data_IF_344176131891
#
_entry.id   IF_344176131891
#
_cell.length_a   1.000
_cell.length_b   1.000
_cell.length_c   1.000
_cell.angle_alpha   90.00
_cell.angle_beta   90.00
_cell.angle_gamma   90.00
#
_symmetry.space_group_name_H-M   'P 1'
#
loop_
_entity.id
_entity.type
_entity.pdbx_description
1 polymer ?
#
# COMPACT_ATOMS: atom_id res chain seq x y z
N UNK A 1 -20.93 0.76 10.76
CA UNK A 1 -21.27 -0.45 9.74
C UNK A 1 -21.64 -0.47 8.68
N UNK A 2 -22.14 0.70 7.89
CA UNK A 2 -22.84 0.96 6.79
C UNK A 2 -21.36 1.27 6.49
N UNK A 3 -20.82 1.98 6.61
CA UNK A 3 -19.45 2.66 6.07
C UNK A 3 -18.88 1.26 5.78
N UNK A 4 -18.35 0.60 6.63
CA UNK A 4 -17.55 -0.83 6.24
C UNK A 4 -17.79 -1.70 5.39
N UNK A 5 -18.98 -1.92 5.11
CA UNK A 5 -19.70 -2.63 4.48
C UNK A 5 -19.76 -2.28 2.87
N UNK A 6 -20.12 -0.81 3.04
CA UNK A 6 -19.74 0.00 1.32
C UNK A 6 -18.17 -0.38 1.07
N UNK A 7 -17.43 0.18 1.50
CA UNK A 7 -15.90 -0.36 1.53
C UNK A 7 -15.76 -1.50 1.03
N UNK A 8 -15.87 -2.63 1.31
CA UNK A 8 -15.84 -3.75 1.49
C UNK A 8 -16.06 -4.27 0.10
N UNK A 9 -17.47 -3.61 -0.65
CA UNK A 9 -18.22 -3.99 -1.60
C UNK A 9 -17.29 -3.27 -3.25
N UNK A 10 -17.12 -2.05 -2.61
CA UNK A 10 -15.73 -1.82 -3.61
C UNK A 10 -14.74 -2.57 -3.78
N UNK A 11 -13.99 -2.65 -2.63
CA UNK A 11 -12.60 -3.26 -2.74
C UNK A 11 -12.96 -4.68 -3.77
N UNK A 12 -14.26 -5.60 -2.86
CA UNK A 12 -14.90 -6.71 -3.71
C UNK A 12 -14.94 -6.75 -5.36
N UNK A 13 -15.47 -5.43 -5.72
CA UNK A 13 -15.83 -4.86 -7.22
C UNK A 13 -14.54 -4.68 -7.79
N UNK A 14 -13.27 -4.44 -7.33
CA UNK A 14 -12.22 -3.40 -7.60
C UNK A 14 -11.18 -4.57 -8.14
N UNK A 15 -11.21 -5.45 -6.86
CA UNK A 15 -10.38 -6.81 -7.17
C UNK A 15 -10.83 -7.20 -8.41
N UNK A 16 -11.98 -7.85 -8.40
CA UNK A 16 -12.48 -8.77 -9.57
C UNK A 16 -12.66 -8.25 -10.67
N UNK A 17 -12.88 -6.71 -11.11
CA UNK A 17 -12.48 -5.93 -12.53
C UNK A 17 -10.93 -6.13 -13.07
N UNK A 18 -10.20 -5.97 -11.66
CA UNK A 18 -8.73 -5.89 -12.19
C UNK A 18 -8.07 -7.01 -12.37
N UNK A 19 -8.37 -8.50 -12.20
CA UNK A 19 -8.23 -9.74 -12.38
C UNK A 19 -8.75 -9.87 -13.09
N UNK A 20 -9.84 -9.87 -13.49
CA UNK A 20 -10.81 -9.75 -15.28
C UNK A 20 -10.05 -9.56 -16.27
N UNK A 21 -9.78 -7.67 -16.60
CA UNK A 21 -8.74 -7.32 -17.12
C UNK A 21 -7.26 -8.05 -17.23
N UNK A 22 -6.92 -8.11 -16.01
CA UNK A 22 -5.37 -9.04 -16.83
C UNK A 22 -5.79 -10.48 -17.21
N UNK A 23 -6.70 -11.03 -17.12
CA UNK A 23 -7.07 -12.39 -17.75
C UNK A 23 -6.45 -13.35 -16.58
N UNK A 24 -6.67 -13.54 -15.56
CA UNK A 24 -6.14 -14.04 -14.47
C UNK A 24 -7.53 -14.94 -13.87
N UNK A 25 -7.23 -16.16 -13.95
CA UNK A 25 -8.59 -16.95 -12.83
C UNK A 25 -8.27 -16.81 -11.40
N UNK A 26 -9.35 -17.07 -10.38
CA UNK A 26 -8.65 -17.02 -9.08
C UNK A 26 -7.80 -18.00 -9.19
N UNK A 27 -7.67 -19.06 -9.39
CA UNK A 27 -6.56 -20.40 -9.29
C UNK A 27 -4.93 -19.28 -9.46
N UNK A 28 -5.13 -18.95 -10.01
CA UNK A 28 -3.71 -18.15 -11.15
C UNK A 28 -3.24 -16.85 -10.42
N UNK A 29 -4.71 -15.66 -9.80
CA UNK A 29 -4.58 -14.64 -9.19
C UNK A 29 -3.89 -15.48 -7.57
N UNK A 30 -4.32 -16.18 -7.05
CA UNK A 30 -3.69 -16.64 -5.53
C UNK A 30 -2.76 -17.55 -5.66
N UNK A 31 -2.25 -17.81 -6.67
CA UNK A 31 -0.61 -18.68 -6.67
C UNK A 31 0.27 -17.58 -6.51
N UNK A 32 -0.36 -15.94 -7.56
CA UNK A 32 0.82 -15.19 -7.88
C UNK A 32 0.75 -14.37 -6.84
N UNK A 33 -0.55 -14.10 -6.31
CA UNK A 33 -0.55 -13.14 -4.91
C UNK A 33 -0.15 -14.37 -3.71
N UNK A 34 0.16 -15.40 -3.58
CA UNK A 34 0.11 -15.95 -2.42
C UNK A 34 -1.07 -15.73 -1.53
N UNK A 35 -2.32 -15.93 -2.04
CA UNK A 35 -3.33 -15.89 -1.22
C UNK A 35 -4.41 -17.19 -1.67
N UNK A 36 -4.82 -17.44 -0.32
CA UNK A 36 -5.75 -18.94 -0.91
C UNK A 36 -7.02 -18.53 -1.58
N UNK A 37 -7.37 -19.58 -2.51
CA UNK A 37 -8.43 -19.53 -3.23
C UNK A 37 -10.00 -18.80 -2.34
N UNK A 38 -9.51 -20.10 -1.43
CA UNK A 38 -11.31 -19.44 -0.58
C UNK A 38 -11.21 -18.19 0.21
N UNK A 39 -9.83 -17.67 0.38
CA UNK A 39 -10.25 -16.36 0.76
C UNK A 39 -10.29 -15.08 -0.28
N UNK A 40 -9.71 -15.49 -1.85
CA UNK A 40 -10.17 -14.56 -2.77
C UNK A 40 -11.74 -14.88 -2.92
N UNK A 41 -12.36 -15.94 -2.90
CA UNK A 41 -13.80 -16.14 -3.42
C UNK A 41 -14.43 -15.20 -2.27
N UNK A 42 -13.84 -15.29 -1.14
CA UNK A 42 -14.83 -14.51 0.14
C UNK A 42 -14.08 -12.88 0.01
N UNK A 43 -13.08 -12.50 -0.57
CA UNK A 43 -13.03 -11.16 -0.91
C UNK A 43 -14.09 -10.81 -2.16
N UNK A 44 -13.70 -11.38 -3.47
CA UNK A 44 -14.97 -11.02 -4.63
C UNK A 44 -16.46 -11.25 -4.05
N UNK A 45 -16.53 -12.19 -3.15
CA UNK A 45 -18.25 -12.14 -2.24
C UNK A 45 -18.44 -10.56 -1.27
N UNK A 46 -17.45 -10.00 -1.04
CA UNK A 46 -17.50 -8.76 -0.32
C UNK A 46 -17.90 -9.44 1.11
N UNK A 47 -17.19 -11.00 1.49
CA UNK A 47 -17.16 -11.42 2.65
C UNK A 47 -16.41 -11.71 3.55
N UNK A 48 -14.99 -11.07 2.87
CA UNK A 48 -13.34 -11.20 3.23
C UNK A 48 -13.05 -9.93 3.87
N UNK A 49 -12.40 -9.88 4.80
CA UNK A 49 -11.80 -8.66 5.39
C UNK A 49 -9.82 -9.21 5.34
N UNK A 50 -9.30 -8.59 4.29
CA UNK A 50 -7.98 -8.81 4.10
C UNK A 50 -7.49 -8.16 4.70
N UNK A 51 -6.11 -8.36 5.30
CA UNK A 51 -4.80 -7.54 5.81
C UNK A 51 -4.42 -6.87 4.89
N UNK A 52 -3.22 -5.89 5.61
CA UNK A 52 -2.78 -5.01 4.67
C UNK A 52 -1.82 -5.57 3.31
N UNK A 53 -1.08 -6.67 4.31
CA UNK A 53 -0.29 -7.54 3.39
C UNK A 53 -0.95 -8.14 2.19
N UNK A 54 -1.80 -8.19 2.58
CA UNK A 54 -2.87 -9.14 1.24
C UNK A 54 -2.78 -8.05 0.18
N UNK A 55 -3.68 -6.67 0.64
CA UNK A 55 -3.64 -6.11 -0.41
C UNK A 55 -2.51 -5.44 -1.29
N UNK A 56 -1.43 -5.29 -0.22
CA UNK A 56 -0.23 -5.12 -1.33
C UNK A 56 0.18 -6.19 -2.22
N UNK A 57 0.20 -7.27 -1.81
CA UNK A 57 0.22 -8.62 -2.84
C UNK A 57 -0.84 -8.68 -4.02
N UNK A 58 -2.04 -8.75 -3.47
CA UNK A 58 -3.14 -8.45 -4.65
C UNK A 58 -2.67 -7.09 -6.10
N UNK A 59 -2.26 -5.98 -5.19
CA UNK A 59 -2.56 -4.99 -6.32
C UNK A 59 -1.11 -5.03 -6.68
N UNK A 60 -0.19 -5.03 -5.97
CA UNK A 60 1.54 -5.58 -7.10
C UNK A 60 0.87 -6.93 -8.18
N UNK A 61 0.33 -8.01 -7.76
CA UNK A 61 0.23 -8.88 -8.54
C UNK A 61 -0.80 -8.51 -10.06
N UNK A 62 -2.13 -7.85 -9.45
CA UNK A 62 -2.82 -7.31 -10.82
C UNK A 62 -2.33 -5.82 -11.65
N UNK A 63 -0.86 -5.14 -11.14
CA UNK A 63 -0.45 -4.42 -11.54
C UNK A 63 -1.60 -3.02 -11.47
N UNK A 64 -1.66 -2.42 -9.75
CA UNK A 64 -2.74 -1.72 -9.58
C UNK A 64 -2.14 -1.27 -8.42
N UNK A 65 -2.85 0.66 -7.86
CA UNK A 65 -2.19 0.65 -6.93
C UNK A 65 -3.46 0.27 -5.93
N UNK A 66 -2.75 0.29 -4.43
CA UNK A 66 -3.58 -0.32 -3.14
C UNK A 66 -4.94 0.44 -3.32
N UNK A 67 -4.49 2.03 -3.42
CA UNK A 67 -6.00 2.85 -3.54
C UNK A 67 -7.10 2.57 -4.73
N UNK A 68 -6.46 1.56 -5.85
CA UNK A 68 -7.38 1.79 -6.57
C UNK A 68 -8.34 0.28 -6.58
N UNK A 69 -7.85 -0.67 -5.84
CA UNK A 69 -8.26 -1.76 -5.14
C UNK A 69 -9.33 -0.98 -4.01
N UNK A 70 -9.11 -0.31 -3.37
CA UNK A 70 -10.08 0.51 -2.42
C UNK A 70 -10.87 1.83 -2.26
N UNK A 71 -10.76 2.68 -3.67
CA UNK A 71 -11.03 3.81 -4.09
C UNK A 71 -12.13 3.48 -5.13
N UNK A 72 -13.60 4.50 -4.89
CA UNK A 72 -14.48 4.23 -6.19
C UNK A 72 -13.77 5.67 -7.41
N UNK A 73 -14.04 5.46 -8.25
CA UNK A 73 -13.46 6.72 -9.55
C UNK A 73 -13.17 7.87 -8.63
N UNK A 74 -12.19 8.44 -8.91
CA UNK A 74 -11.93 10.03 -8.07
C UNK A 74 -13.21 11.33 -8.72
N UNK A 75 -14.06 11.83 -7.75
CA UNK A 75 -15.13 12.88 -8.55
C UNK A 75 -14.19 13.81 -7.78
N UNK A 76 -14.11 14.70 -9.03
CA UNK A 76 -13.14 16.53 -9.33
C UNK A 76 -11.96 16.55 -9.44
N UNK A 77 -11.29 17.87 -9.52
CA UNK A 77 -9.76 18.34 -9.86
C UNK A 77 -9.29 18.44 -8.50
N UNK A 78 -9.92 18.45 -7.94
CA UNK A 78 -9.10 18.54 -6.54
C UNK A 78 -9.49 17.56 -5.78
N UNK A 79 -8.66 16.68 -4.72
CA UNK A 79 -8.86 15.99 -3.48
C UNK A 79 -8.27 16.83 -2.22
N UNK A 80 -8.94 17.34 -1.40
CA UNK A 80 -8.14 17.26 -0.39
C UNK A 80 -8.75 16.24 1.16
N UNK A 81 -7.74 15.41 2.04
CA UNK A 81 -7.89 14.35 2.91
C UNK A 81 -7.31 14.72 4.14
N UNK A 82 -7.76 14.64 5.36
CA UNK A 82 -7.26 14.71 6.61
C UNK A 82 -7.00 13.50 7.08
N UNK A 83 -5.87 13.33 7.73
CA UNK A 83 -5.48 12.43 8.14
C UNK A 83 -6.09 10.87 9.00
N UNK A 84 -6.91 12.24 9.81
CA UNK A 84 -7.83 11.37 10.50
C UNK A 84 -9.24 10.91 10.58
N UNK A 85 -9.55 11.27 8.93
CA UNK A 85 -10.66 10.90 8.39
C UNK A 85 -10.65 9.53 7.35
N UNK A 86 -8.74 9.47 7.49
CA UNK A 86 -8.64 7.74 6.86
C UNK A 86 -8.46 6.93 7.82
N UNK A 87 -8.95 5.83 7.64
CA UNK A 87 -8.78 4.38 8.82
C UNK A 87 -7.22 4.16 8.42
N UNK A 88 -6.36 3.17 9.53
CA UNK A 88 -5.36 3.34 9.39
C UNK A 88 -5.50 1.42 8.42
N UNK A 89 -4.62 1.55 7.36
CA UNK A 89 -4.49 -0.14 6.86
C UNK A 89 -3.91 -1.09 7.34
N UNK A 90 -2.26 -0.13 7.99
CA UNK A 90 -1.88 -1.46 9.25
C UNK A 90 -1.31 -0.68 10.50
N UNK A 91 -1.48 -1.55 11.48
CA UNK A 91 -1.53 -1.08 13.16
C UNK A 91 -0.56 -2.56 13.54
N UNK A 92 0.89 -1.65 14.03
CA UNK A 92 1.47 -2.17 15.10
C UNK A 92 1.08 -2.10 16.71
N UNK A 93 1.49 -3.98 17.08
CA UNK A 93 1.46 -4.05 18.64
C UNK A 93 1.70 -2.95 19.87
N UNK A 94 2.48 -1.98 19.26
CA UNK A 94 2.72 -0.51 19.97
C UNK A 94 2.16 0.68 19.37
N UNK A 95 1.08 0.86 18.43
CA UNK A 95 0.85 1.75 17.98
C UNK A 95 1.25 2.35 17.00
N UNK A 96 1.75 1.85 16.34
CA UNK A 96 2.76 2.32 14.93
C UNK A 96 1.38 2.39 13.82
N UNK A 97 1.37 2.73 13.36
CA UNK A 97 0.38 2.98 11.67
C UNK A 97 1.00 3.40 10.55
N UNK A 98 0.40 2.68 9.31
CA UNK A 98 0.34 3.55 8.10
C UNK A 98 -1.20 3.95 7.86
N UNK A 99 -1.46 4.64 6.83
CA UNK A 99 -2.70 5.30 6.62
C UNK A 99 -2.48 5.72 4.94
N UNK A 100 -2.90 5.03 3.93
CA UNK A 100 -2.93 5.93 2.64
C UNK A 100 -3.49 6.73 2.17
N UNK A 101 -3.61 7.67 2.61
CA UNK A 101 -3.68 9.44 2.52
C UNK A 101 -4.79 9.48 0.67
N UNK A 102 -3.65 9.12 -0.14
CA UNK A 102 -4.22 9.34 -1.22
C UNK A 102 -3.73 8.74 -2.14
N UNK A 103 -4.42 8.91 -3.69
CA UNK A 103 -3.11 8.49 -4.94
C UNK A 103 -3.47 9.39 -5.98
N UNK A 104 -2.67 9.82 -6.59
CA UNK A 104 -2.89 10.45 -8.39
C UNK A 104 -3.60 9.04 -8.83
N UNK A 105 -4.17 10.19 -10.07
CA UNK A 105 -4.30 9.28 -11.27
C UNK A 105 -3.62 9.51 -12.43
N UNK A 106 -3.50 8.85 -13.14
CA UNK A 106 -2.65 9.41 -14.84
C UNK A 106 -1.85 8.19 -15.21
N UNK A 107 -0.80 9.11 -16.09
CA UNK A 107 0.08 7.79 -16.53
C UNK A 107 0.90 6.85 -16.08
N UNK A 108 1.61 7.92 -14.62
CA UNK A 108 2.49 7.46 -13.50
C UNK A 108 1.58 7.43 -12.45
N UNK A 109 0.94 6.62 -11.48
CA UNK A 109 0.02 6.98 -10.95
C UNK A 109 1.09 7.51 -9.43
N UNK A 110 0.81 7.58 -7.91
CA UNK A 110 1.77 7.61 -6.97
C UNK A 110 0.92 7.89 -5.76
N UNK A 111 0.99 6.67 -4.58
CA UNK A 111 0.28 6.50 -3.46
C UNK A 111 1.45 7.93 -2.51
N UNK A 112 0.46 8.01 -1.52
CA UNK A 112 1.11 8.79 -0.87
C UNK A 112 0.67 8.54 0.47
N UNK A 113 1.49 7.78 1.78
CA UNK A 113 1.04 6.96 3.08
C UNK A 113 1.72 8.28 4.03
N UNK A 114 0.81 8.61 4.98
CA UNK A 114 1.55 8.51 6.16
C UNK A 114 1.76 7.61 7.42
N UNK A 115 3.13 7.88 7.74
CA UNK A 115 3.23 6.45 8.88
C UNK A 115 3.41 7.59 10.48
N UNK A 116 3.51 6.21 11.30
CA UNK A 116 3.69 6.67 12.78
C UNK A 116 4.16 5.30 12.88
N UNK A 117 5.66 5.02 13.20
CA UNK A 117 6.39 4.25 14.00
C UNK A 117 7.02 4.22 15.12
N UNK A 118 6.17 3.67 16.43
CA UNK A 118 6.79 3.98 17.53
C UNK A 118 8.42 2.97 17.56
N UNK A 119 9.13 3.27 19.07
CA UNK A 119 10.29 2.93 19.29
C UNK A 119 10.53 1.48 18.80
N UNK A 120 11.34 0.78 17.94
CA UNK A 120 11.67 -0.46 17.60
C UNK A 120 10.22 -1.94 17.29
N UNK A 121 9.12 -0.91 16.83
CA UNK A 121 8.51 -1.72 16.05
C UNK A 121 8.74 -1.16 14.66
N UNK A 122 8.98 -2.38 13.95
CA UNK A 122 8.91 -2.98 12.14
C UNK A 122 7.69 -3.30 11.29
N UNK A 123 7.57 -2.62 10.31
CA UNK A 123 6.66 -3.12 9.53
C UNK A 123 8.02 -3.76 7.99
N UNK A 124 7.63 -5.39 8.16
CA UNK A 124 8.28 -5.57 7.03
C UNK A 124 7.78 -5.46 5.50
N UNK A 125 8.03 -4.86 4.17
CA UNK A 125 7.79 -5.44 3.01
C UNK A 125 7.90 -6.49 2.16
N UNK A 126 7.08 -6.70 1.14
CA UNK A 126 7.60 -7.36 0.40
C UNK A 126 8.11 -6.69 -0.66
N UNK A 127 8.52 -7.24 -1.60
CA UNK A 127 10.02 -6.81 -3.03
C UNK A 127 8.15 -6.60 -3.94
N UNK A 128 7.83 -5.06 -4.34
CA UNK A 128 7.04 -4.64 -5.25
C UNK A 128 7.51 -5.06 -6.66
N UNK A 129 6.43 -4.74 -7.80
CA UNK A 129 6.93 -5.29 -9.04
C UNK A 129 7.80 -4.23 -9.42
N UNK A 130 8.62 -4.80 -10.44
CA UNK A 130 9.21 -3.58 -10.97
C UNK A 130 9.49 -2.34 -11.69
N UNK A 131 10.20 -1.77 -11.12
CA UNK A 131 9.89 -0.02 -11.34
C UNK A 131 9.45 0.75 -10.54
N UNK A 132 8.99 -0.10 -9.73
CA UNK A 132 8.30 0.74 -8.08
C UNK A 132 9.68 0.86 -7.42
N UNK A 133 9.48 2.80 -7.28
CA UNK A 133 10.40 3.51 -6.65
C UNK A 133 9.47 3.99 -5.07
N UNK A 134 10.03 3.74 -4.18
CA UNK A 134 9.71 4.60 -3.00
C UNK A 134 10.36 5.99 -2.70
N UNK A 135 9.76 6.59 -1.80
CA UNK A 135 10.27 7.60 -1.24
C UNK A 135 10.03 8.03 0.42
N UNK A 136 10.55 8.47 1.21
CA UNK A 136 10.68 8.33 2.65
C UNK A 136 11.05 9.19 3.46
N UNK A 137 9.94 10.33 3.97
CA UNK A 137 10.47 11.89 3.89
C UNK A 137 10.42 11.89 5.75
N UNK A 138 11.29 11.38 6.67
CA UNK A 138 10.80 11.85 7.83
C UNK A 138 10.61 13.49 8.62
N UNK A 139 9.35 13.58 8.86
CA UNK A 139 9.20 14.85 9.90
C UNK A 139 9.32 15.12 10.79
N UNK A 140 9.17 13.92 11.91
CA UNK A 140 9.95 13.83 12.96
C UNK A 140 10.49 12.85 14.12
N UNK A 141 11.54 12.61 14.77
CA UNK A 141 12.06 11.36 15.03
C UNK A 141 13.07 10.93 14.41
N UNK A 142 12.96 9.58 14.42
CA UNK A 142 14.25 8.56 13.40
C UNK A 142 13.51 7.37 13.11
N UNK A 143 14.18 7.23 11.94
CA UNK A 143 13.48 5.66 11.69
C UNK A 143 15.15 4.64 10.77
N UNK A 144 14.77 3.17 10.65
CA UNK A 144 15.83 3.04 9.75
C UNK A 144 15.09 2.57 8.78
N UNK A 145 15.98 2.58 7.58
CA UNK A 145 14.96 2.04 6.03
C UNK A 145 16.03 0.49 6.38
N UNK A 146 15.53 -0.06 6.24
CA UNK A 146 16.01 -1.79 5.42
C UNK A 146 16.08 -2.03 3.90
N UNK A 147 16.83 -2.41 3.61
CA UNK A 147 16.78 -2.33 1.85
C UNK A 147 17.64 -3.23 1.85
N UNK A 148 17.17 -4.67 0.88
CA UNK A 148 18.56 -6.29 0.78
C UNK A 148 19.16 -6.28 1.88
N UNK A 149 18.69 -6.12 2.88
CA UNK A 149 19.46 -6.19 4.54
C UNK A 149 20.34 -5.33 4.97
N UNK A 150 20.55 -4.39 4.03
CA UNK A 150 21.33 -3.15 4.86
C UNK A 150 20.24 -2.27 5.20
N UNK A 151 21.13 -1.80 6.51
CA UNK A 151 20.14 -0.62 7.50
C UNK A 151 20.87 0.60 6.92
N UNK A 152 19.56 1.65 6.95
CA UNK A 152 20.25 3.09 6.47
C UNK A 152 19.26 4.05 7.51
N UNK A 153 19.93 4.39 8.26
CA UNK A 153 19.54 5.85 8.96
C UNK A 153 18.58 6.78 8.74
N UNK A 154 17.43 7.14 8.72
CA UNK A 154 17.13 8.49 8.09
C UNK A 154 15.96 9.38 9.42
N UNK A 155 16.97 10.71 9.25
CA UNK A 155 16.75 11.39 10.37
C UNK A 155 15.53 12.62 9.83
N UNK A 156 14.80 13.05 10.96
CA UNK A 156 14.20 14.07 11.05
C UNK A 156 14.62 15.19 9.76
N UNK A 157 13.62 15.38 8.97
CA UNK A 157 14.48 16.55 7.73
C UNK A 157 15.24 15.70 6.38
N UNK A 158 15.39 14.33 6.81
CA UNK A 158 16.21 13.38 6.00
C UNK A 158 14.74 13.14 4.58
N UNK A 159 15.46 13.05 4.18
CA UNK A 159 14.80 12.02 2.47
C UNK A 159 15.07 11.13 1.71
N UNK A 160 15.22 9.57 2.06
CA UNK A 160 15.51 8.97 0.84
C UNK A 160 14.40 8.58 0.22
N UNK A 161 15.65 7.69 -0.89
CA UNK A 161 14.49 7.37 -1.91
C UNK A 161 15.21 5.76 -2.32
N UNK A 162 14.45 4.92 -3.20
CA UNK A 162 15.06 3.40 -3.10
C UNK A 162 14.18 2.62 -4.23
N UNK A 163 14.45 2.00 -4.66
CA UNK A 163 13.85 0.68 -5.54
C UNK A 163 13.22 -0.20 -4.65
N UNK A 164 11.71 -0.35 -4.88
CA UNK A 164 10.82 -1.40 -4.13
C UNK A 164 11.05 -2.43 -4.63
N UNK A 165 11.44 -3.08 -5.56
CA UNK A 165 11.13 -4.17 -6.11
C UNK A 165 12.37 -5.48 -5.50
N UNK A 166 13.04 -4.81 -3.94
CA UNK A 166 13.70 -5.71 -3.00
C UNK A 166 12.93 -5.90 -2.17
N UNK A 167 13.30 -7.02 -0.76
CA UNK A 167 12.88 -6.58 0.10
C UNK A 167 12.94 -5.55 1.01
N UNK A 168 12.36 -5.25 1.68
CA UNK A 168 12.74 -3.95 2.60
C UNK A 168 11.62 -3.68 3.64
N UNK A 169 11.80 -2.82 5.13
CA UNK A 169 11.70 -2.75 6.13
C UNK A 169 11.57 -1.10 6.64
N UNK A 170 10.47 -0.97 7.17
CA UNK A 170 10.65 0.18 7.99
C UNK A 170 10.95 0.40 9.57
N UNK A 171 11.31 0.64 10.42
CA UNK A 171 11.69 0.10 11.54
C UNK A 171 11.75 1.78 12.72
N UNK A 172 11.16 1.96 13.43
CA UNK A 172 11.25 3.09 14.59
C UNK A 172 13.04 3.08 14.58
N UNK A 173 13.32 3.58 14.96
CA UNK A 173 14.44 3.58 15.95
C UNK A 173 15.29 4.91 16.77
N UNK A 174 14.26 5.79 17.07
CA UNK A 174 14.60 6.68 17.44
C UNK A 174 13.66 6.23 19.26
N UNK A 175 14.29 6.91 20.06
CA UNK A 175 13.68 7.32 21.94
C UNK A 175 12.17 7.76 21.52
N UNK A 176 11.75 8.48 20.39
CA UNK A 176 10.44 8.81 20.43
C UNK A 176 9.45 8.41 19.15
N UNK A 177 8.43 8.62 19.16
CA UNK A 177 7.78 8.27 17.61
C UNK A 177 8.15 8.60 16.17
N UNK A 178 8.59 7.97 15.44
CA UNK A 178 8.66 8.83 14.43
C UNK A 178 7.76 8.86 13.71
N UNK A 179 7.53 10.34 12.51
CA UNK A 179 6.38 10.63 11.40
C UNK A 179 7.19 10.85 10.61
N UNK A 180 6.66 9.94 9.02
CA UNK A 180 7.19 10.22 7.82
C UNK A 180 5.79 10.31 6.92
N UNK A 181 6.22 10.92 5.72
CA UNK A 181 5.70 11.26 4.28
C UNK A 181 6.33 9.87 3.78
N UNK A 182 5.76 8.85 2.98
CA UNK A 182 6.01 7.93 2.03
C UNK A 182 5.22 8.47 0.90
N UNK A 183 5.67 8.72 -0.31
CA UNK A 183 5.21 7.93 -1.45
C UNK A 183 5.75 7.03 -2.06
N UNK A 184 4.87 5.98 -3.37
CA UNK A 184 5.43 4.94 -3.72
C UNK A 184 4.69 5.00 -4.97
N UNK A 185 5.83 5.66 -6.51
CA UNK A 185 5.53 5.57 -7.72
C UNK A 185 5.27 4.28 -8.28
N UNK A 186 4.31 4.31 -8.76
CA UNK A 186 4.12 3.16 -9.83
C UNK A 186 4.41 3.48 -11.05
N UNK A 187 5.17 2.40 -11.68
CA UNK A 187 5.68 2.07 -13.45
C UNK A 187 3.91 2.27 -14.08
N UNK A 188 4.54 3.19 -14.99
CA UNK A 188 3.19 3.42 -15.38
C UNK A 188 2.57 1.93 -16.63
N UNK A 189 1.62 2.19 -16.10
CA UNK A 189 0.30 0.64 -16.77
C UNK A 189 0.87 0.40 -18.00
N UNK A 190 0.75 -1.14 -18.55
CA UNK A 190 0.86 -1.44 -19.89
C UNK A 190 0.59 -0.75 -20.43
N UNK A 191 0.62 0.32 -21.85
CA UNK A 191 -0.26 0.35 -22.49
C UNK A 191 -1.40 -0.23 -23.39
N UNK A 192 -2.49 0.88 -23.31
CA UNK A 192 -3.63 -0.04 -24.14
C UNK A 192 -3.29 -0.68 -25.18
N UNK A 193 -3.36 -1.77 -25.91
CA UNK A 193 -3.21 -2.86 -27.19
C UNK A 193 -4.37 -1.66 -27.87
N UNK A 194 -4.51 -1.27 -28.98
CA UNK A 194 -4.67 -0.73 -30.09
C UNK A 194 -5.43 -1.70 -30.85
#
# INVERSE_FOLDING_TARGET
MAETASALRTLAHNVRAARTRAGLSLDELGRRAQVSKGALVGLEKAQGNPNFATLVRLADTLGVSVSALLEGPAEGRVRVVTADAVPPLWTGERGSEARLMLTTSGGAPAEVWRWRLEPGEEYPSHPHQAGVVETVSVTSGRMTLVVDGTEHPVEAGQTAAFDGDVPHAYRGSGADTCHLVMTVHLPPGPAPTT
#
